data_IF_891285543034
#
_entry.id   IF_891285543034
#
_cell.length_a   1.000
_cell.length_b   1.000
_cell.length_c   1.000
_cell.angle_alpha   90.00
_cell.angle_beta   90.00
_cell.angle_gamma   90.00
#
_symmetry.space_group_name_H-M   'P 1'
#
loop_
_entity.id
_entity.type
_entity.pdbx_description
1 polymer ?
#
# COMPACT_ATOMS: atom_id res chain seq x y z
N UNK A 1 -19.68 12.82 -15.71
CA UNK A 1 -19.38 11.99 -14.38
C UNK A 1 -18.32 12.41 -13.79
N UNK A 2 -18.55 13.11 -13.09
CA UNK A 2 -16.81 13.96 -12.40
C UNK A 2 -17.34 14.48 -11.16
N UNK A 3 -18.34 15.18 -10.96
CA UNK A 3 -19.26 15.57 -9.72
C UNK A 3 -19.36 14.05 -8.36
N UNK A 4 -19.42 13.12 -9.44
CA UNK A 4 -20.26 11.85 -8.15
C UNK A 4 -18.83 10.92 -7.56
N UNK A 5 -17.68 11.76 -8.15
CA UNK A 5 -15.97 11.25 -7.76
C UNK A 5 -15.70 12.09 -6.65
N UNK A 6 -15.91 13.21 -6.70
CA UNK A 6 -15.44 14.57 -6.17
C UNK A 6 -16.79 14.42 -4.24
N UNK A 7 -17.58 14.44 -4.72
CA UNK A 7 -18.41 13.98 -3.59
C UNK A 7 -18.09 12.72 -2.84
N UNK A 8 -17.73 11.98 -3.21
CA UNK A 8 -17.35 10.76 -2.74
C UNK A 8 -16.03 9.85 -1.96
N UNK A 9 -14.93 11.24 -2.46
CA UNK A 9 -14.13 11.63 -1.75
C UNK A 9 -14.10 12.52 -0.27
N UNK A 10 -14.83 13.64 -0.70
CA UNK A 10 -14.88 14.82 0.40
C UNK A 10 -15.78 13.84 1.82
N UNK A 11 -16.66 13.15 1.57
CA UNK A 11 -17.60 12.03 2.41
C UNK A 11 -16.57 11.06 3.06
N UNK A 12 -15.45 10.74 2.93
CA UNK A 12 -14.67 9.40 3.07
C UNK A 12 -13.58 10.49 4.11
N UNK A 13 -13.38 11.94 3.61
CA UNK A 13 -12.39 12.81 4.36
C UNK A 13 -13.42 13.60 5.57
N UNK A 14 -14.57 13.39 5.50
CA UNK A 14 -15.30 13.94 6.60
C UNK A 14 -15.61 12.95 8.03
N UNK A 15 -14.77 11.75 7.76
CA UNK A 15 -14.57 10.85 8.55
C UNK A 15 -15.75 10.34 9.31
N UNK A 16 -17.55 10.59 9.08
CA UNK A 16 -18.76 10.27 9.67
C UNK A 16 -18.88 8.89 9.54
N UNK A 17 -18.44 7.91 9.14
CA UNK A 17 -18.68 6.58 8.24
C UNK A 17 -17.62 5.64 8.84
N UNK A 18 -16.36 5.92 10.03
CA UNK A 18 -15.27 5.02 9.74
C UNK A 18 -15.43 3.40 9.65
N UNK A 19 -16.20 2.58 10.39
CA UNK A 19 -16.68 1.14 10.92
C UNK A 19 -16.88 0.85 8.78
N UNK A 20 -17.32 1.71 8.09
CA UNK A 20 -17.64 1.27 6.67
C UNK A 20 -16.68 0.95 5.87
N UNK A 21 -17.07 -1.00 5.52
CA UNK A 21 -15.79 -1.50 4.56
C UNK A 21 -16.53 -0.51 3.01
N UNK A 22 -15.12 0.21 2.71
CA UNK A 22 -15.10 0.64 1.36
C UNK A 22 -14.74 -0.25 0.21
N UNK A 23 -13.94 -0.71 0.02
CA UNK A 23 -13.10 -1.84 -0.58
C UNK A 23 -12.18 -2.91 0.00
N UNK A 24 -12.44 -3.97 -1.00
CA UNK A 24 -11.44 -5.20 -0.47
C UNK A 24 -10.59 -5.20 -1.49
N UNK A 25 -9.32 -5.27 -1.15
CA UNK A 25 -7.93 -5.18 -2.30
C UNK A 25 -6.94 -6.42 -1.96
N UNK A 26 -7.91 -7.51 -2.25
CA UNK A 26 -6.74 -8.74 -2.34
C UNK A 26 -7.34 -9.07 -0.62
N UNK A 27 -6.47 -9.50 0.58
CA UNK A 27 -6.43 -9.59 1.94
C UNK A 27 -6.67 -8.08 2.50
N UNK A 28 -6.68 -6.93 2.16
CA UNK A 28 -6.55 -6.06 2.63
C UNK A 28 -8.11 -5.48 2.54
N UNK A 29 -8.79 -5.10 3.66
CA UNK A 29 -10.02 -4.12 3.67
C UNK A 29 -9.58 -2.81 4.00
N UNK A 30 -10.14 -2.06 3.35
CA UNK A 30 -9.94 -0.55 3.39
C UNK A 30 -11.40 0.35 3.51
N UNK A 31 -11.42 0.70 4.57
CA UNK A 31 -12.80 1.04 5.23
C UNK A 31 -12.63 2.50 5.68
N UNK A 32 -14.10 3.36 5.71
CA UNK A 32 -14.02 4.75 5.32
C UNK A 32 -12.87 5.31 6.39
N UNK A 33 -12.48 5.13 7.71
CA UNK A 33 -11.52 5.27 8.71
C UNK A 33 -10.33 5.37 8.14
N UNK A 34 -10.04 4.40 7.58
CA UNK A 34 -8.58 4.49 6.96
C UNK A 34 -8.43 5.58 5.17
N UNK A 35 -9.38 5.61 4.82
CA UNK A 35 -9.54 6.70 3.77
C UNK A 35 -9.52 7.87 4.43
N UNK A 36 -10.25 8.38 5.37
CA UNK A 36 -10.13 9.47 6.22
C UNK A 36 -8.84 10.13 6.79
N UNK A 37 -7.90 9.04 6.90
CA UNK A 37 -6.56 9.65 7.23
C UNK A 37 -5.90 9.33 5.59
N UNK A 38 -6.46 9.68 4.85
CA UNK A 38 -5.48 10.45 3.48
C UNK A 38 -6.15 11.77 3.51
N UNK A 39 -6.53 12.34 4.35
CA UNK A 39 -7.21 13.58 4.59
C UNK A 39 -6.14 14.49 4.79
N UNK A 40 -6.28 16.05 4.61
CA UNK A 40 -4.88 16.94 4.72
C UNK A 40 -5.05 16.66 6.27
N UNK A 41 -3.59 17.08 6.44
CA UNK A 41 -3.02 16.96 7.76
C UNK A 41 -2.97 15.92 8.68
N UNK A 42 -3.59 14.51 8.16
CA UNK A 42 -3.13 13.60 8.76
C UNK A 42 -2.30 12.60 8.23
N UNK A 43 -1.99 11.87 9.17
CA UNK A 43 -0.53 10.53 9.05
C UNK A 43 -1.39 9.24 8.21
N UNK A 44 -1.13 8.90 7.19
CA UNK A 44 -1.21 8.09 6.19
C UNK A 44 -1.24 6.43 7.30
N UNK A 45 -2.42 5.55 6.92
CA UNK A 45 -2.02 4.15 7.53
C UNK A 45 -1.42 3.16 6.81
N UNK A 46 -0.68 2.40 7.62
CA UNK A 46 0.36 1.39 6.64
C UNK A 46 -0.73 0.54 5.76
N UNK A 47 -2.80 0.16 6.19
CA UNK A 47 -3.18 -0.59 5.31
C UNK A 47 -3.34 0.39 4.17
N UNK A 48 -3.76 1.54 4.29
CA UNK A 48 -4.15 2.00 2.71
C UNK A 48 -2.89 2.21 1.47
N UNK A 49 -1.63 2.37 2.33
CA UNK A 49 -0.62 2.21 1.47
C UNK A 49 -0.19 0.62 0.97
N UNK A 50 -0.46 -0.15 1.62
CA UNK A 50 0.06 -1.64 1.49
C UNK A 50 -0.99 -1.99 0.29
N UNK A 51 -2.27 -1.87 0.59
CA UNK A 51 -3.10 -2.46 -0.33
C UNK A 51 -3.37 -1.20 -1.54
N UNK A 52 -2.79 0.02 -1.81
CA UNK A 52 -2.24 0.68 -2.74
C UNK A 52 -1.09 0.11 -3.84
N UNK A 53 -0.03 -0.53 -2.41
CA UNK A 53 0.97 -1.26 -3.21
C UNK A 53 0.66 -2.30 -3.90
N UNK A 54 -0.13 -3.23 -3.71
CA UNK A 54 -0.69 -4.00 -4.04
C UNK A 54 -1.50 -4.08 -5.57
N UNK A 55 -2.33 -3.30 -5.48
CA UNK A 55 -2.86 -2.67 -6.27
C UNK A 55 -1.95 -2.53 -7.83
N UNK A 56 -0.72 -1.85 -7.17
CA UNK A 56 0.16 -1.39 -8.52
C UNK A 56 0.61 -2.61 -9.07
N UNK A 57 1.50 -3.33 -8.11
CA UNK A 57 2.11 -4.33 -8.39
C UNK A 57 0.91 -5.31 -9.23
N UNK A 58 -0.39 -5.94 -8.79
CA UNK A 58 -1.38 -6.24 -9.56
C UNK A 58 -1.30 -5.65 -11.45
N UNK A 59 -1.52 -4.83 -11.24
CA UNK A 59 -1.53 -3.60 -12.35
C UNK A 59 -0.57 -4.17 -13.49
N UNK A 60 0.73 -3.86 -13.04
CA UNK A 60 2.21 -4.01 -13.51
C UNK A 60 1.87 -5.56 -14.20
N UNK A 61 1.82 -6.47 -13.07
CA UNK A 61 1.83 -8.26 -13.38
C UNK A 61 0.75 -8.15 -14.56
N UNK A 62 -0.74 -7.87 -14.38
CA UNK A 62 -1.22 -7.89 -15.84
C UNK A 62 -1.01 -7.61 -17.19
N UNK A 63 0.17 -6.28 -17.01
CA UNK A 63 0.43 -5.43 -18.65
C UNK A 63 1.55 -5.83 -18.37
N UNK A 64 2.03 -6.51 -18.15
CA UNK A 64 4.01 -5.99 -18.11
C UNK A 64 4.31 -7.99 -18.66
N UNK A 65 5.50 -8.13 -19.31
CA UNK A 65 5.70 -9.48 -19.19
C UNK A 65 6.79 -9.66 -17.88
N UNK A 66 7.26 -8.63 -17.38
CA UNK A 66 7.67 -8.71 -16.41
C UNK A 66 6.84 -9.23 -14.81
N UNK A 67 7.57 -9.89 -14.01
CA UNK A 67 7.05 -10.30 -12.45
C UNK A 67 7.20 -9.24 -11.43
N UNK A 68 6.26 -7.97 -10.59
CA UNK A 68 6.74 -7.31 -9.62
C UNK A 68 6.27 -8.12 -8.47
N UNK A 69 6.87 -7.98 -7.14
CA UNK A 69 5.78 -8.05 -5.76
C UNK A 69 6.50 -6.99 -5.05
N UNK A 70 4.85 -6.73 -4.01
CA UNK A 70 5.50 -5.87 -2.81
C UNK A 70 5.80 -6.49 -1.50
N UNK A 71 6.34 -6.46 -0.36
CA UNK A 71 6.76 -6.21 0.77
C UNK A 71 5.95 -5.23 1.36
N UNK A 72 5.02 -6.30 2.57
CA UNK A 72 5.01 -5.55 3.43
C UNK A 72 5.27 -4.67 4.21
N UNK A 73 4.43 -3.43 4.69
CA UNK A 73 5.12 -2.25 5.15
C UNK A 73 6.04 -2.92 6.44
N UNK A 74 5.57 -3.72 7.33
CA UNK A 74 6.20 -4.34 8.73
C UNK A 74 7.13 -5.01 8.55
N UNK A 75 7.39 -5.93 7.55
CA UNK A 75 8.62 -7.03 6.80
C UNK A 75 9.66 -6.11 6.33
N UNK A 76 8.85 -5.29 5.73
CA UNK A 76 10.33 -4.08 4.88
C UNK A 76 10.91 -3.14 5.81
N UNK A 77 10.37 -2.70 7.14
CA UNK A 77 10.59 -1.79 8.21
C UNK A 77 11.28 -2.78 8.79
N UNK A 78 10.71 -4.21 8.98
CA UNK A 78 12.14 -5.09 10.19
C UNK A 78 13.23 -5.47 9.39
N UNK A 79 13.38 -5.82 7.84
CA UNK A 79 14.54 -5.93 7.05
C UNK A 79 15.10 -4.45 7.06
N UNK A 80 14.31 -3.26 6.76
CA UNK A 80 15.72 -2.14 7.24
C UNK A 80 16.57 -2.23 8.33
N UNK A 81 15.78 -2.85 9.76
CA UNK A 81 16.32 -2.23 10.82
C UNK A 81 17.08 -3.99 11.29
N UNK A 82 17.96 -4.51 10.00
CA UNK A 82 18.30 -5.71 9.67
C UNK A 82 18.43 -6.96 10.58
N UNK A 83 16.82 -7.16 10.79
CA UNK A 83 16.00 -8.11 11.63
C UNK A 83 15.95 -9.18 10.77
N UNK A 84 16.09 -10.75 10.97
CA UNK A 84 15.79 -11.72 10.27
C UNK A 84 14.20 -11.74 9.33
N UNK A 85 14.40 -11.62 8.04
CA UNK A 85 12.83 -11.75 7.33
C UNK A 85 12.49 -12.84 7.96
N UNK A 86 10.89 -12.77 7.36
CA UNK A 86 10.05 -13.74 7.19
C UNK A 86 9.52 -14.11 6.25
N UNK A 87 9.80 -13.03 5.28
CA UNK A 87 9.30 -13.40 3.89
C UNK A 87 9.98 -14.15 3.13
N UNK A 88 9.41 -15.05 2.43
CA UNK A 88 10.14 -16.22 1.70
C UNK A 88 10.52 -16.17 0.07
N UNK A 89 10.75 -15.76 -0.49
CA UNK A 89 11.02 -15.12 -2.07
C UNK A 89 12.26 -15.00 -2.61
N UNK A 90 12.37 -15.57 -3.79
CA UNK A 90 13.53 -15.64 -4.47
C UNK A 90 13.79 -14.34 -5.35
N UNK A 91 14.30 -13.22 -5.28
CA UNK A 91 14.58 -12.23 -5.68
C UNK A 91 15.02 -12.26 -6.99
N UNK A 92 15.67 -13.11 -7.56
CA UNK A 92 15.84 -13.29 -8.96
C UNK A 92 14.75 -13.70 -9.87
N UNK A 93 13.21 -13.81 -9.57
CA UNK A 93 12.23 -14.11 -10.19
C UNK A 93 11.48 -13.40 -10.33
N UNK A 94 11.66 -11.70 -9.81
CA UNK A 94 11.03 -10.77 -9.79
C UNK A 94 11.51 -9.45 -10.58
N UNK A 95 10.89 -9.10 -11.60
CA UNK A 95 11.80 -8.05 -12.26
C UNK A 95 12.21 -6.63 -11.18
N UNK A 96 10.94 -6.53 -10.28
CA UNK A 96 10.87 -5.32 -9.30
C UNK A 96 10.78 -6.01 -8.34
N UNK A 97 10.97 -5.53 -6.61
CA UNK A 97 11.11 -5.71 -5.78
C UNK A 97 10.78 -4.08 -4.71
N UNK A 98 9.55 -4.39 -4.71
CA UNK A 98 8.91 -3.12 -3.68
C UNK A 98 8.53 -3.08 -1.99
N UNK A 99 8.89 -1.99 -1.45
CA UNK A 99 8.84 -1.92 -0.05
C UNK A 99 7.99 -0.36 0.23
N UNK A 100 7.43 -0.53 2.00
CA UNK A 100 7.41 0.84 1.72
C UNK A 100 7.88 0.53 3.67
N UNK A 101 8.91 1.38 3.93
CA UNK A 101 9.25 1.39 5.19
C UNK A 101 8.68 2.55 6.32
N UNK A 102 8.30 2.40 7.42
CA UNK A 102 8.12 3.29 8.62
C UNK A 102 8.99 3.34 9.45
N UNK A 103 10.23 4.77 8.98
CA UNK A 103 10.72 5.18 10.32
C UNK A 103 10.72 6.36 11.07
N UNK A 104 10.45 7.01 12.07
CA UNK A 104 10.19 7.95 12.96
C UNK A 104 9.20 8.77 12.00
N UNK A 105 7.83 8.25 12.02
CA UNK A 105 6.71 8.97 11.22
C UNK A 105 7.48 9.15 9.80
N UNK A 106 7.74 8.81 9.06
CA UNK A 106 8.27 8.90 7.77
C UNK A 106 8.45 7.61 7.07
N UNK A 107 7.18 7.90 5.61
CA UNK A 107 7.24 6.69 5.26
C UNK A 107 8.05 6.91 3.59
N UNK A 108 9.20 6.16 3.81
CA UNK A 108 9.93 5.35 2.34
C UNK A 108 9.89 4.58 1.76
N UNK A 109 9.57 4.79 0.22
CA UNK A 109 9.30 4.29 -0.73
C UNK A 109 10.81 3.20 -1.11
N UNK A 110 10.74 1.90 -1.09
CA UNK A 110 11.90 1.37 -1.78
C UNK A 110 11.62 0.44 -2.81
N UNK A 111 12.42 0.42 -3.90
CA UNK A 111 12.35 -0.58 -5.30
C UNK A 111 13.79 -0.97 -5.14
N UNK A 112 14.27 -2.44 -5.50
CA UNK A 112 14.31 -3.44 -5.85
C UNK A 112 15.02 -3.52 -7.18
N UNK A 113 15.58 -3.51 -8.41
CA UNK A 113 16.42 -3.89 -9.66
C UNK A 113 16.52 -5.25 -9.49
N UNK A 114 15.83 -6.47 -10.03
CA UNK A 114 16.81 -7.69 -10.18
C UNK A 114 16.83 -7.73 -12.25
N UNK A 115 18.13 -7.55 -12.45
CA UNK A 115 18.33 -7.42 -13.61
C UNK A 115 19.21 -9.37 -13.74
#
# INVERSE_FOLDING_TARGET
>A
MILAQDTSVKEAWNGKKGYILLAKVGTFKVYFADIHRTAPDMELESEVMTAYMHLLVKNFNKESQGRAIAIDTFEMSSIWKQKRAKVKLHPLDYRYILGIINACNHWTLTHFFTD
#
